data_IF_860747569169
#
_entry.id   IF_860747569169
#
_cell.length_a   1.000
_cell.length_b   1.000
_cell.length_c   1.000
_cell.angle_alpha   90.00
_cell.angle_beta   90.00
_cell.angle_gamma   90.00
#
_symmetry.space_group_name_H-M   'P 1'
#
loop_
_entity.id
_entity.type
_entity.pdbx_description
1 polymer ?
#
# COMPACT_ATOMS: atom_id res chain seq x y z
N UNK A 1 0.20 -6.20 9.88
CA UNK A 1 1.62 -7.23 8.87
C UNK A 1 1.27 -8.45 8.77
N UNK A 2 1.10 -9.55 7.50
CA UNK A 2 0.73 -10.55 7.85
C UNK A 2 2.01 -11.39 7.78
N UNK A 3 2.15 -12.30 8.17
CA UNK A 3 3.42 -12.98 8.56
C UNK A 3 4.57 -13.72 7.29
N UNK A 4 3.31 -13.93 6.39
CA UNK A 4 3.94 -13.98 5.18
C UNK A 4 4.47 -13.19 4.29
N UNK A 5 4.25 -11.78 4.44
CA UNK A 5 4.80 -10.85 4.30
C UNK A 5 6.25 -9.99 5.09
N UNK A 6 6.10 -10.80 6.19
CA UNK A 6 7.56 -10.46 6.79
C UNK A 6 8.87 -10.99 5.99
N UNK A 7 8.44 -12.37 5.96
CA UNK A 7 9.25 -13.90 5.70
C UNK A 7 9.48 -13.65 4.23
N UNK A 8 8.45 -12.95 3.40
CA UNK A 8 9.23 -12.62 1.97
C UNK A 8 10.24 -11.20 1.47
N UNK A 9 10.08 -10.58 2.82
CA UNK A 9 10.93 -9.29 2.66
C UNK A 9 12.20 -9.43 3.20
N UNK A 10 12.27 -10.67 4.20
CA UNK A 10 13.74 -10.94 4.66
C UNK A 10 14.35 -11.87 3.91
N UNK A 11 13.70 -12.59 3.04
CA UNK A 11 14.32 -13.40 2.12
C UNK A 11 14.66 -12.92 0.98
N UNK A 12 13.92 -11.27 0.12
CA UNK A 12 14.20 -10.21 -0.30
C UNK A 12 15.68 -9.96 -0.30
N UNK A 13 15.84 -9.60 1.16
CA UNK A 13 17.11 -8.76 1.86
C UNK A 13 18.11 -9.62 1.70
N UNK A 14 18.11 -11.35 2.64
CA UNK A 14 18.95 -12.02 2.23
C UNK A 14 19.74 -12.18 0.92
N UNK A 15 18.79 -12.57 0.29
CA UNK A 15 19.26 -12.62 -1.48
C UNK A 15 19.74 -11.72 -2.16
N UNK A 16 18.76 -10.38 -1.93
CA UNK A 16 20.20 -9.35 -2.43
C UNK A 16 21.29 -9.15 -1.68
N UNK A 17 21.34 -8.98 -0.65
CA UNK A 17 23.16 -9.02 -0.19
C UNK A 17 23.82 -10.35 -0.98
N UNK A 18 23.27 -11.68 -0.61
CA UNK A 18 24.43 -12.76 -1.17
C UNK A 18 24.45 -12.07 -2.98
N UNK A 19 23.58 -11.67 -3.50
CA UNK A 19 23.62 -11.38 -4.57
C UNK A 19 24.65 -10.22 -5.13
N UNK A 20 24.22 -8.91 -4.53
CA UNK A 20 25.42 -7.45 -3.98
C UNK A 20 27.00 -8.01 -4.34
N UNK A 21 27.10 -9.09 -3.23
CA UNK A 21 28.81 -9.13 -2.20
C UNK A 21 29.26 -9.71 -3.68
N UNK A 22 28.69 -10.95 -4.18
CA UNK A 22 29.31 -11.27 -5.72
C UNK A 22 29.61 -10.85 -6.44
N UNK A 23 28.49 -9.94 -6.86
CA UNK A 23 28.61 -9.09 -8.08
C UNK A 23 29.34 -8.45 -8.18
N UNK A 24 29.74 -7.40 -6.75
CA UNK A 24 30.79 -6.31 -6.19
C UNK A 24 31.98 -7.58 -6.48
N UNK A 25 32.47 -8.29 -5.91
CA UNK A 25 33.62 -9.31 -6.18
C UNK A 25 34.05 -9.79 -7.20
N UNK A 26 32.98 -9.88 -8.18
CA UNK A 26 33.00 -10.57 -9.08
C UNK A 26 33.57 -8.94 -10.14
N UNK A 27 32.69 -8.04 -10.58
CA UNK A 27 32.91 -7.08 -11.01
C UNK A 27 34.46 -6.17 -10.52
N UNK A 28 34.79 -6.41 -9.75
CA UNK A 28 36.60 -5.96 -8.47
C UNK A 28 37.40 -6.86 -10.18
N UNK A 29 36.49 -8.00 -9.94
CA UNK A 29 38.21 -8.90 -11.03
C UNK A 29 37.96 -8.58 -12.46
N UNK A 30 36.80 -8.38 -12.86
CA UNK A 30 36.72 -8.87 -14.37
C UNK A 30 36.38 -7.74 -14.67
N UNK A 31 35.88 -6.47 -14.59
CA UNK A 31 35.58 -5.03 -14.76
C UNK A 31 34.45 -4.79 -15.97
N UNK A 32 33.56 -6.34 -15.93
CA UNK A 32 32.49 -6.41 -17.05
C UNK A 32 31.53 -5.65 -16.51
N UNK A 33 30.70 -4.97 -17.77
CA UNK A 33 29.25 -4.63 -17.58
C UNK A 33 28.01 -4.95 -16.97
N UNK A 34 28.40 -6.27 -17.46
CA UNK A 34 27.17 -7.66 -16.97
C UNK A 34 26.93 -7.43 -15.13
N UNK A 35 28.20 -7.33 -14.44
CA UNK A 35 28.41 -7.24 -13.09
C UNK A 35 27.70 -6.17 -12.75
N UNK A 36 28.09 -4.89 -13.42
CA UNK A 36 27.86 -3.74 -12.57
C UNK A 36 25.99 -3.59 -13.05
N UNK A 37 25.57 -4.15 -13.92
CA UNK A 37 23.86 -4.36 -14.10
C UNK A 37 23.55 -5.38 -13.11
N UNK A 38 24.10 -6.13 -12.61
CA UNK A 38 23.46 -6.91 -11.52
C UNK A 38 23.40 -6.18 -10.09
N UNK A 39 24.53 -5.90 -9.83
CA UNK A 39 24.52 -4.42 -8.78
C UNK A 39 23.55 -3.55 -8.86
N UNK A 40 22.85 -3.09 -9.73
CA UNK A 40 22.01 -2.01 -10.43
C UNK A 40 20.67 -2.65 -9.85
N UNK A 41 20.31 -3.75 -10.46
CA UNK A 41 19.10 -4.71 -10.44
C UNK A 41 18.95 -5.22 -8.76
N UNK A 42 20.17 -5.30 -7.98
CA UNK A 42 20.02 -5.42 -6.79
C UNK A 42 19.85 -4.16 -5.63
N UNK A 43 20.62 -2.91 -6.50
CA UNK A 43 19.67 -1.30 -5.85
C UNK A 43 18.52 -1.40 -5.97
N UNK A 44 17.85 -2.07 -7.34
CA UNK A 44 16.81 -1.27 -7.60
C UNK A 44 15.58 -2.45 -6.31
N UNK A 45 15.86 -3.60 -6.32
CA UNK A 45 15.47 -4.76 -5.36
C UNK A 45 15.00 -3.87 -3.60
N UNK A 46 16.49 -3.84 -3.43
CA UNK A 46 16.42 -2.79 -2.28
C UNK A 46 15.38 -1.68 -2.14
N UNK A 47 15.61 -0.74 -3.48
CA UNK A 47 14.86 0.63 -3.30
C UNK A 47 13.11 -0.42 -3.40
N UNK A 48 12.57 -0.81 -3.92
CA UNK A 48 11.56 -1.53 -4.26
C UNK A 48 11.40 -2.10 -3.04
N UNK A 49 12.33 -2.83 -1.75
CA UNK A 49 11.45 -3.29 -0.70
C UNK A 49 11.68 -2.57 0.53
N UNK A 50 11.61 -1.65 0.04
CA UNK A 50 11.90 -0.39 1.09
C UNK A 50 10.74 0.77 0.80
N UNK A 51 10.59 0.59 -0.33
CA UNK A 51 9.26 1.35 -0.28
C UNK A 51 7.66 0.56 0.10
N UNK A 52 8.30 -1.03 -0.14
CA UNK A 52 7.32 -1.77 0.15
C UNK A 52 6.88 -1.67 2.07
N UNK A 53 7.74 -1.34 2.17
CA UNK A 53 7.42 -1.32 3.85
C UNK A 53 7.46 0.04 4.12
N UNK A 54 7.55 0.99 3.45
CA UNK A 54 7.40 2.49 4.03
C UNK A 54 5.51 2.10 3.87
N UNK A 55 4.74 1.35 2.52
CA UNK A 55 3.56 1.23 2.71
C UNK A 55 3.21 0.61 3.76
N UNK A 56 3.56 -0.23 3.84
CA UNK A 56 3.36 -1.02 5.24
C UNK A 56 3.33 -0.42 6.42
N UNK A 57 3.99 0.57 6.55
CA UNK A 57 3.95 1.20 7.95
C UNK A 57 3.03 2.73 7.83
N UNK A 58 2.33 2.69 6.28
CA UNK A 58 1.53 4.00 6.27
C UNK A 58 1.45 5.38 6.04
N UNK A 59 3.43 5.29 5.55
CA UNK A 59 4.25 6.46 5.21
C UNK A 59 3.87 6.76 3.33
N UNK A 60 3.45 6.06 2.72
CA UNK A 60 3.36 5.94 1.24
C UNK A 60 1.88 6.60 0.96
N UNK A 61 1.99 7.77 0.67
CA UNK A 61 0.59 8.36 0.07
C UNK A 61 0.69 8.56 -1.12
N UNK A 62 0.00 7.11 -1.72
CA UNK A 62 -0.47 7.71 -2.82
C UNK A 62 -1.55 7.12 -3.42
N UNK A 63 -2.39 7.26 -2.31
CA UNK A 63 -4.04 7.19 -1.79
C UNK A 63 -5.04 8.50 -2.00
N UNK A 64 -4.21 9.49 -2.69
CA UNK A 64 -5.15 10.40 -2.55
C UNK A 64 -5.14 11.11 -4.19
N UNK A 65 -6.66 11.26 -5.27
CA UNK A 65 -6.56 11.50 -6.33
C UNK A 65 -7.65 12.61 -6.46
N UNK A 66 -7.37 13.96 -7.03
CA UNK A 66 -7.99 15.27 -6.70
C UNK A 66 -8.83 14.94 -8.06
N UNK A 67 -10.05 14.91 -8.04
CA UNK A 67 -11.26 15.22 -9.24
C UNK A 67 -11.58 16.45 -9.39
N UNK A 68 -11.20 17.93 -9.51
CA UNK A 68 -11.91 19.25 -9.67
C UNK A 68 -11.23 19.61 -8.06
N UNK A 69 -12.24 19.98 -7.06
CA UNK A 69 -12.08 20.16 -5.61
C UNK A 69 -12.26 19.32 -4.61
N UNK A 70 -12.86 18.06 -5.44
CA UNK A 70 -12.84 16.77 -5.00
C UNK A 70 -11.78 15.64 -4.47
N UNK A 71 -11.64 15.50 -3.16
CA UNK A 71 -9.96 14.82 -3.22
C UNK A 71 -10.64 13.42 -2.79
N UNK A 72 -10.05 12.20 -3.51
CA UNK A 72 -10.88 10.89 -3.47
C UNK A 72 -9.52 10.22 -2.54
N UNK A 73 -9.81 9.50 -1.27
CA UNK A 73 -8.64 8.89 -0.44
C UNK A 73 -9.31 7.65 -0.17
N UNK A 74 -8.49 6.87 0.12
CA UNK A 74 -9.08 5.59 0.70
C UNK A 74 -9.36 5.94 2.20
N UNK A 75 -10.64 4.99 2.77
CA UNK A 75 -10.65 5.32 4.42
C UNK A 75 -11.02 3.80 4.93
N UNK A 76 -11.28 3.48 6.00
CA UNK A 76 -11.37 2.31 6.18
C UNK A 76 -12.89 2.52 6.98
N UNK A 77 -13.59 1.15 6.36
CA UNK A 77 -14.75 0.79 6.61
C UNK A 77 -15.70 1.24 7.60
N UNK A 78 -14.81 2.38 8.84
CA UNK A 78 -15.31 2.46 9.97
C UNK A 78 -15.55 3.96 9.35
N UNK A 79 -14.89 4.23 9.18
CA UNK A 79 -15.11 5.80 8.44
C UNK A 79 -15.94 5.86 7.71
N UNK A 80 -16.28 4.91 7.12
CA UNK A 80 -17.56 4.69 5.82
C UNK A 80 -18.87 4.51 6.53
N UNK A 81 -18.92 4.18 7.56
CA UNK A 81 -20.29 3.68 8.73
C UNK A 81 -21.25 5.75 8.48
N UNK A 82 -20.25 6.47 9.01
CA UNK A 82 -20.56 8.18 9.40
C UNK A 82 -21.61 8.53 8.47
N UNK A 83 -21.12 8.55 7.00
CA UNK A 83 -22.20 8.68 6.11
C UNK A 83 -22.57 7.92 5.62
N UNK A 84 -22.68 6.53 5.78
CA UNK A 84 -23.51 5.25 5.33
C UNK A 84 -25.05 5.75 6.71
N UNK A 85 -25.01 6.06 7.88
CA UNK A 85 -25.92 5.60 8.83
C UNK A 85 -25.98 7.28 8.63
N UNK A 86 -25.60 8.71 8.50
CA UNK A 86 -26.60 9.60 7.80
C UNK A 86 -27.20 9.91 7.00
N UNK A 87 -27.21 9.07 5.40
CA UNK A 87 -27.58 9.24 4.29
C UNK A 87 -28.46 8.01 4.35
N UNK A 88 -27.68 7.23 4.68
CA UNK A 88 -28.39 5.57 3.77
C UNK A 88 -29.71 5.03 4.64
N UNK A 89 -29.29 4.59 6.33
CA UNK A 89 -30.06 4.62 7.32
C UNK A 89 -29.85 5.21 8.93
N UNK A 90 -30.21 6.87 8.77
CA UNK A 90 -30.09 7.43 9.86
C UNK A 90 -31.17 7.37 10.99
N UNK A 91 -32.47 6.15 11.02
CA UNK A 91 -32.48 5.73 12.19
C UNK A 91 -31.77 4.43 12.64
N UNK A 92 -31.04 3.76 12.03
CA UNK A 92 -30.19 2.37 12.81
C UNK A 92 -28.87 2.77 14.02
N UNK A 93 -29.11 2.00 14.00
CA UNK A 93 -27.65 2.08 14.51
C UNK A 93 -26.20 2.46 13.84
N UNK A 94 -24.97 3.29 14.10
CA UNK A 94 -23.98 2.71 13.35
C UNK A 94 -23.41 1.47 13.04
N UNK A 95 -23.14 0.61 13.81
CA UNK A 95 -23.05 -0.76 14.06
C UNK A 95 -24.01 -1.70 12.90
N UNK A 96 -24.86 -1.43 12.81
CA UNK A 96 -25.85 -1.93 12.14
C UNK A 96 -26.16 -1.81 9.82
N UNK A 97 -25.04 -0.03 10.35
CA UNK A 97 -24.63 0.08 8.74
C UNK A 97 -23.51 -0.30 8.30
N UNK A 98 -22.55 -1.47 9.29
CA UNK A 98 -21.81 -2.11 8.75
C UNK A 98 -22.35 -3.36 7.75
N UNK A 99 -21.63 -3.97 6.73
CA UNK A 99 -22.10 -5.14 6.02
C UNK A 99 -21.07 -6.12 5.62
N UNK A 100 -21.44 -7.12 5.36
CA UNK A 100 -20.54 -7.99 5.42
C UNK A 100 -19.28 -7.82 4.67
N UNK A 101 -18.42 -8.15 4.61
CA UNK A 101 -17.52 -7.85 3.45
C UNK A 101 -16.76 -6.76 3.59
N UNK A 102 -16.72 -5.90 4.60
CA UNK A 102 -16.47 -4.57 5.15
C UNK A 102 -14.83 -4.37 5.57
N UNK A 103 -14.89 -5.89 6.25
CA UNK A 103 -13.61 -5.88 6.49
C UNK A 103 -12.13 -6.35 5.48
N UNK A 104 -12.96 -6.50 4.27
CA UNK A 104 -12.26 -7.08 3.22
C UNK A 104 -12.14 -6.05 2.09
N UNK A 105 -13.27 -5.09 2.05
CA UNK A 105 -13.80 -5.13 1.09
C UNK A 105 -12.65 -3.32 0.87
N UNK A 106 -12.40 -2.70 -0.58
CA UNK A 106 -11.55 -1.34 -0.09
C UNK A 106 -12.86 -0.53 -0.61
N UNK A 107 -12.42 0.68 0.31
CA UNK A 107 -13.42 1.53 0.75
C UNK A 107 -12.58 3.44 0.09
N UNK A 108 -12.93 3.94 -0.53
CA UNK A 108 -12.89 5.01 -0.82
C UNK A 108 -14.20 6.58 -0.49
N UNK A 109 -13.39 7.43 0.24
CA UNK A 109 -14.01 8.60 0.33
C UNK A 109 -13.68 9.60 -0.39
N UNK A 110 -14.93 10.77 -0.55
CA UNK A 110 -14.66 11.69 -1.23
C UNK A 110 -14.91 12.91 -0.06
N UNK A 111 -13.42 13.75 -0.32
CA UNK A 111 -13.25 14.81 0.60
C UNK A 111 -13.72 15.98 -0.05
N UNK A 112 -14.18 17.41 0.32
CA UNK A 112 -14.01 18.65 0.00
C UNK A 112 -13.84 19.58 1.03
N UNK A 113 -13.10 20.22 0.97
CA UNK A 113 -11.94 21.25 2.11
C UNK A 113 -11.59 20.25 3.64
N UNK A 114 -10.90 19.14 3.44
CA UNK A 114 -10.92 17.59 4.10
C UNK A 114 -12.26 17.17 5.08
N UNK A 115 -13.40 18.02 4.62
CA UNK A 115 -14.36 17.17 5.18
C UNK A 115 -14.83 15.52 4.27
N UNK A 116 -15.21 14.90 4.72
CA UNK A 116 -15.67 13.29 4.23
C UNK A 116 -17.46 13.67 3.69
N UNK A 117 -17.42 14.26 2.30
CA UNK A 117 -18.86 13.93 1.79
C UNK A 117 -19.49 13.22 1.19
N UNK A 118 -18.47 12.21 0.79
CA UNK A 118 -19.05 10.93 0.28
C UNK A 118 -18.48 9.32 0.10
N UNK A 119 -18.96 8.39 -0.09
CA UNK A 119 -18.38 7.11 0.28
C UNK A 119 -18.80 6.30 -0.53
N UNK A 120 -17.66 5.14 -1.32
CA UNK A 120 -17.79 4.46 -2.02
C UNK A 120 -16.99 3.08 -1.57
N UNK A 121 -18.00 1.93 -1.54
CA UNK A 121 -17.00 0.55 -1.24
C UNK A 121 -17.46 -0.72 -2.27
N UNK A 122 -15.91 -1.13 -2.66
CA UNK A 122 -16.28 -1.90 -4.01
C UNK A 122 -15.73 -3.29 -3.25
N UNK A 123 -16.41 -4.45 -3.37
CA UNK A 123 -16.16 -5.78 -2.77
C UNK A 123 -15.89 -6.79 -3.88
N UNK A 124 -14.75 -6.88 -4.18
CA UNK A 124 -14.60 -8.21 -4.96
C UNK A 124 -14.15 -9.54 -5.08
N UNK A 125 -15.51 -10.39 -5.14
CA UNK A 125 -14.78 -11.60 -4.57
C UNK A 125 -13.74 -12.65 -5.39
#
# INVERSE_FOLDING_TARGET
>A
MSNQLVIVMAIKLVIGFMAAFTSVMLWSKTRDGAWLSMVLGVVFLYLETLLEILDSFGFIIYKSFNFGEIEIRLITWKEALDIRHEVLWPSKDPLFCKVDGDETGTHYGGFVNNRLISVASVYID
#
